data_IF_107829466925
#
_entry.id   IF_107829466925
#
_cell.length_a   1.000
_cell.length_b   1.000
_cell.length_c   1.000
_cell.angle_alpha   90.00
_cell.angle_beta   90.00
_cell.angle_gamma   90.00
#
_symmetry.space_group_name_H-M   'P 1'
#
loop_
_entity.id
_entity.type
_entity.pdbx_description
1 polymer ?
#
# COMPACT_ATOMS: atom_id res chain seq x y z
N UNK A 1 -12.18 -5.07 -6.88
CA UNK A 1 -11.07 -5.38 -6.31
C UNK A 1 -10.01 -4.34 -7.23
N UNK A 2 -9.27 -3.93 -7.16
CA UNK A 2 -7.92 -3.21 -7.60
C UNK A 2 -6.69 -3.61 -6.81
N UNK A 3 -5.77 -3.53 -7.59
CA UNK A 3 -4.22 -3.61 -7.23
C UNK A 3 -3.48 -1.86 -7.08
N UNK A 4 -2.93 -1.59 -5.96
CA UNK A 4 -2.67 -0.34 -5.71
C UNK A 4 -1.18 -0.73 -5.35
N UNK A 5 -0.31 0.23 -5.77
CA UNK A 5 0.90 0.09 -5.78
C UNK A 5 1.72 1.65 -5.08
N UNK A 6 1.73 2.15 -4.36
CA UNK A 6 2.17 3.50 -3.66
C UNK A 6 3.85 3.09 -3.63
N UNK A 7 4.54 2.02 -3.97
CA UNK A 7 5.73 2.40 -4.47
C UNK A 7 6.36 2.56 -5.89
N UNK A 8 5.43 1.96 -6.54
CA UNK A 8 5.49 2.39 -7.71
C UNK A 8 4.94 3.69 -8.37
N UNK A 9 3.82 4.35 -7.76
CA UNK A 9 3.75 5.97 -8.07
C UNK A 9 4.93 6.84 -7.24
N UNK A 10 4.97 6.17 -6.41
CA UNK A 10 6.27 7.21 -5.93
C UNK A 10 7.68 6.82 -6.61
N UNK A 11 8.11 5.84 -6.89
CA UNK A 11 9.36 5.48 -7.82
C UNK A 11 9.12 6.49 -9.13
N UNK A 12 7.73 6.36 -10.24
CA UNK A 12 7.28 7.24 -11.27
C UNK A 12 7.25 8.89 -10.75
N UNK A 13 6.84 9.40 -9.31
CA UNK A 13 7.05 10.52 -9.01
C UNK A 13 7.82 10.61 -8.01
N UNK A 14 9.24 10.42 -7.81
CA UNK A 14 9.60 10.47 -6.45
C UNK A 14 9.93 12.02 -6.11
N UNK A 15 10.09 12.72 -7.43
CA UNK A 15 10.12 14.49 -6.83
C UNK A 15 8.72 15.50 -7.06
N UNK A 16 8.00 14.52 -6.71
CA UNK A 16 6.34 15.48 -6.38
C UNK A 16 6.19 14.48 -4.95
N UNK A 17 6.20 13.48 -4.71
CA UNK A 17 6.10 12.22 -4.31
C UNK A 17 6.77 12.18 -2.91
N UNK A 18 6.87 12.74 -1.36
CA UNK A 18 7.28 12.52 -0.46
C UNK A 18 7.59 10.89 -0.23
N UNK A 19 8.83 10.45 -0.41
CA UNK A 19 8.98 9.28 0.51
C UNK A 19 8.31 8.73 1.69
N UNK A 20 8.07 9.69 2.32
CA UNK A 20 7.56 9.64 4.02
C UNK A 20 5.89 9.72 3.57
N UNK A 21 5.91 10.07 2.90
CA UNK A 21 3.56 10.46 2.45
C UNK A 21 3.68 8.53 1.76
N UNK A 22 4.02 8.20 0.82
CA UNK A 22 4.19 6.37 0.46
C UNK A 22 3.99 5.64 1.68
N UNK A 23 5.23 6.25 2.52
CA UNK A 23 5.45 5.01 3.70
C UNK A 23 4.82 5.33 4.74
N UNK A 24 3.15 6.11 4.86
CA UNK A 24 3.07 6.17 6.50
C UNK A 24 3.56 6.87 7.22
N UNK A 25 4.49 8.17 6.88
CA UNK A 25 5.16 8.66 7.90
C UNK A 25 4.98 10.14 7.33
N UNK A 26 4.32 10.77 6.70
CA UNK A 26 3.99 12.20 7.04
C UNK A 26 4.02 12.82 7.73
N UNK A 27 4.34 14.15 8.19
CA UNK A 27 4.05 14.63 9.49
C UNK A 27 2.73 16.14 8.75
N UNK A 28 2.76 16.31 7.55
CA UNK A 28 1.51 16.67 6.58
C UNK A 28 0.86 16.01 6.12
N UNK A 29 -0.86 16.62 6.22
CA UNK A 29 -1.45 15.90 5.49
C UNK A 29 -1.75 16.96 4.13
N UNK A 30 -2.38 16.16 3.15
CA UNK A 30 -2.70 16.59 1.25
C UNK A 30 -4.22 16.55 1.88
N UNK A 31 -4.87 17.96 1.36
CA UNK A 31 -5.97 18.16 1.31
C UNK A 31 -6.51 17.65 -0.03
N UNK A 32 -8.03 17.62 -0.41
CA UNK A 32 -8.66 17.22 -1.84
C UNK A 32 -9.63 17.17 -1.69
N UNK A 33 -10.74 18.17 -1.84
CA UNK A 33 -11.83 18.18 -1.91
C UNK A 33 -12.66 18.51 -0.53
N UNK A 34 -11.98 18.35 0.56
CA UNK A 34 -12.46 18.60 1.47
C UNK A 34 -11.80 17.41 2.57
N UNK A 35 -11.26 16.69 1.79
CA UNK A 35 -10.44 15.40 2.40
C UNK A 35 -9.59 16.00 2.33
N UNK A 36 -8.60 14.99 4.24
CA UNK A 36 -6.75 15.16 4.05
C UNK A 36 -6.87 13.97 4.20
N UNK A 37 -5.42 13.75 3.85
CA UNK A 37 -4.93 12.50 3.63
C UNK A 37 -3.82 12.65 3.73
N UNK A 38 -3.08 11.56 5.06
CA UNK A 38 -1.64 11.83 5.55
C UNK A 38 -1.07 10.51 4.74
N UNK A 39 -1.41 9.66 4.22
CA UNK A 39 -0.58 8.49 3.30
C UNK A 39 -1.34 8.21 1.87
N UNK A 40 -0.35 8.09 0.56
CA UNK A 40 -0.49 7.52 -0.64
C UNK A 40 -1.59 6.91 -0.78
N UNK A 41 -1.85 5.52 0.20
CA UNK A 41 -2.85 4.58 -0.14
C UNK A 41 -3.99 4.99 0.04
N UNK A 42 -4.55 5.32 1.15
CA UNK A 42 -5.92 6.06 1.34
C UNK A 42 -6.28 7.25 -0.07
N UNK A 43 -5.55 7.89 -0.17
CA UNK A 43 -5.64 8.74 -1.21
C UNK A 43 -5.89 7.96 -3.15
N UNK A 44 -5.40 6.91 -2.84
CA UNK A 44 -5.10 6.32 -4.02
C UNK A 44 -7.11 5.02 -4.03
N UNK A 45 -6.94 4.51 -2.68
CA UNK A 45 -8.60 3.82 -2.90
C UNK A 45 -9.56 5.11 -3.03
N UNK A 46 -9.58 6.07 -2.54
CA UNK A 46 -10.67 6.98 -2.56
C UNK A 46 -10.63 8.25 -3.85
N UNK A 47 -9.57 8.00 -4.79
CA UNK A 47 -10.01 8.33 -6.24
C UNK A 47 -10.09 7.53 -6.88
N UNK A 48 -9.97 5.91 -6.72
CA UNK A 48 -10.74 4.96 -7.36
C UNK A 48 -12.09 4.60 -6.80
N UNK A 49 -12.60 5.11 -5.72
CA UNK A 49 -14.22 5.20 -4.73
C UNK A 49 -14.60 6.39 -6.04
N UNK A 50 -13.73 7.62 -6.06
CA UNK A 50 -14.37 8.75 -6.62
C UNK A 50 -14.92 8.73 -8.27
N UNK A 51 -13.91 8.18 -8.78
CA UNK A 51 -14.15 7.57 -10.53
C UNK A 51 -15.39 6.88 -10.13
N UNK A 52 -15.45 5.20 -9.61
CA UNK A 52 -16.65 5.13 -9.37
C UNK A 52 -18.07 5.61 -9.16
N UNK A 53 -18.27 6.41 -8.04
CA UNK A 53 -19.27 7.17 -7.50
C UNK A 53 -19.42 8.05 -9.21
N UNK A 54 -18.63 8.57 -9.61
CA UNK A 54 -19.09 9.52 -10.60
C UNK A 54 -19.43 8.99 -12.36
N UNK A 55 -19.32 7.22 -12.40
CA UNK A 55 -19.69 6.64 -13.10
C UNK A 55 -21.05 6.29 -12.54
N UNK A 56 -21.41 6.48 -11.30
CA UNK A 56 -22.94 5.98 -10.80
C UNK A 56 -22.19 4.47 -10.16
N UNK A 57 -21.78 4.08 -9.73
CA UNK A 57 -21.78 2.93 -8.86
C UNK A 57 -21.59 3.23 -7.50
N UNK A 58 -22.21 3.92 -7.27
CA UNK A 58 -22.66 4.04 -5.50
C UNK A 58 -22.42 3.40 -4.51
N UNK A 59 -21.55 3.19 -3.64
CA UNK A 59 -21.62 2.00 -2.53
C UNK A 59 -21.13 0.44 -2.85
N UNK A 60 -20.62 0.31 -3.70
CA UNK A 60 -19.58 -0.71 -3.93
C UNK A 60 -18.58 -0.56 -2.84
N UNK A 61 -18.58 -2.22 -2.35
CA UNK A 61 -16.66 -1.93 -1.53
C UNK A 61 -15.73 -1.95 -2.44
N UNK A 62 -14.73 -1.46 -1.78
CA UNK A 62 -13.55 -1.68 -2.24
C UNK A 62 -12.31 -2.87 -1.72
N UNK A 63 -11.95 -3.76 -2.44
CA UNK A 63 -11.15 -4.73 -1.65
C UNK A 63 -9.61 -4.20 -2.53
N UNK A 64 -8.75 -3.83 -1.85
CA UNK A 64 -7.23 -4.11 -2.35
C UNK A 64 -6.72 -5.19 -2.47
N UNK A 65 -6.71 -5.69 -3.89
CA UNK A 65 -6.27 -7.28 -4.20
C UNK A 65 -4.92 -7.25 -4.01
N UNK A 66 -4.14 -6.55 -3.92
CA UNK A 66 -2.63 -6.46 -4.04
C UNK A 66 -2.04 -5.00 -4.31
N UNK A 67 -1.37 -5.27 -2.78
CA UNK A 67 0.12 -3.46 -2.24
C UNK A 67 0.81 -4.27 -1.95
N UNK A 68 2.12 -3.41 -1.72
CA UNK A 68 3.55 -4.14 -0.82
C UNK A 68 4.41 -3.11 -1.56
N UNK A 69 5.56 -3.68 -1.25
CA UNK A 69 6.68 -2.48 -1.16
C UNK A 69 7.87 -3.90 -0.87
N UNK A 70 9.20 -3.53 -2.36
CA UNK A 70 9.71 -4.31 -2.73
C UNK A 70 11.11 -4.26 -1.68
N UNK A 71 12.11 -5.53 -1.01
CA UNK A 71 12.86 -5.29 0.12
C UNK A 71 14.31 -5.07 -0.64
N UNK A 72 14.66 -5.02 -1.89
CA UNK A 72 15.25 -4.70 -2.73
C UNK A 72 15.54 -4.17 -4.67
N UNK A 73 16.64 -3.88 -4.59
CA UNK A 73 16.74 -3.92 -6.19
C UNK A 73 15.76 -2.81 -6.85
N UNK A 74 15.76 -1.32 -6.10
CA UNK A 74 14.96 -0.36 -6.76
C UNK A 74 14.89 0.82 -5.83
N UNK A 75 14.50 2.32 -6.67
CA UNK A 75 14.74 3.11 -5.64
C UNK A 75 13.83 2.93 -4.51
N UNK A 76 13.84 3.37 -3.19
CA UNK A 76 13.67 3.10 -2.01
C UNK A 76 13.42 2.12 -1.86
N UNK A 77 13.38 0.86 -2.79
CA UNK A 77 13.28 -0.72 -1.72
C UNK A 77 14.50 -0.74 -0.79
N UNK A 78 13.93 -2.09 -0.26
CA UNK A 78 14.64 -1.70 0.88
C UNK A 78 14.10 -2.55 2.28
N UNK A 79 14.43 -3.47 3.04
CA UNK A 79 13.68 -4.04 4.39
C UNK A 79 12.90 -2.98 5.28
N UNK A 80 13.67 -2.45 5.54
CA UNK A 80 12.67 -0.92 6.80
C UNK A 80 12.01 -0.51 6.11
N UNK A 81 11.98 0.02 4.52
CA UNK A 81 11.18 0.75 4.03
C UNK A 81 9.88 -0.39 3.98
N UNK A 82 9.97 -1.58 3.57
CA UNK A 82 9.48 -2.72 3.31
C UNK A 82 7.87 -2.96 4.75
N UNK A 83 9.21 -2.90 5.58
CA UNK A 83 8.69 -3.47 6.67
C UNK A 83 7.67 -2.16 7.01
N UNK A 84 8.16 -0.71 7.32
CA UNK A 84 7.41 0.06 7.67
C UNK A 84 5.81 0.59 6.77
N UNK A 85 5.85 0.12 5.21
CA UNK A 85 4.83 0.00 4.58
C UNK A 85 4.11 -0.69 4.92
N UNK A 86 4.30 -2.10 4.98
CA UNK A 86 3.45 -3.11 5.19
C UNK A 86 2.68 -3.49 6.78
N UNK A 87 3.69 -2.62 7.43
CA UNK A 87 3.32 -3.00 9.30
C UNK A 87 1.73 -1.88 9.10
N UNK A 88 2.04 -0.75 8.36
CA UNK A 88 1.12 0.10 8.50
C UNK A 88 -0.13 -0.29 7.84
N UNK A 89 0.01 -1.03 6.94
CA UNK A 89 -1.01 -1.48 5.92
C UNK A 89 -1.75 -2.43 6.78
N UNK A 90 -1.03 -3.42 7.40
CA UNK A 90 -2.08 -4.74 8.17
C UNK A 90 -2.15 -3.93 9.47
N UNK A 91 -1.70 -2.85 10.01
CA UNK A 91 -1.92 -2.27 11.49
C UNK A 91 -3.31 -1.86 10.85
N UNK A 92 -3.68 -0.91 9.47
CA UNK A 92 -4.61 -0.32 9.76
C UNK A 92 -6.24 -1.14 9.23
N UNK A 93 -5.45 -2.11 8.40
CA UNK A 93 -6.28 -3.75 8.19
C UNK A 93 -7.25 -3.87 9.71
N UNK A 94 -6.23 -4.63 10.07
CA UNK A 94 -6.50 -5.07 11.56
C UNK A 94 -7.22 -4.59 12.84
N UNK A 95 -7.29 -3.19 12.45
CA UNK A 95 -8.00 -2.30 13.63
C UNK A 95 -8.93 -1.49 12.91
N UNK A 96 -9.57 -2.07 11.93
CA UNK A 96 -10.83 -1.61 10.90
C UNK A 96 -11.05 0.17 10.44
N UNK A 97 -9.36 0.29 10.14
CA UNK A 97 -9.74 1.41 9.67
C UNK A 97 -9.59 2.02 8.26
N UNK A 98 -10.84 3.06 7.99
CA UNK A 98 -11.06 3.10 6.73
C UNK A 98 -10.01 4.05 6.07
N UNK A 99 -10.95 4.77 5.02
CA UNK A 99 -10.18 5.83 4.43
C UNK A 99 -10.83 6.98 4.54
N UNK A 100 -10.27 8.45 4.54
CA UNK A 100 -11.65 9.66 4.64
C UNK A 100 -12.36 9.70 3.82
N UNK A 101 -12.47 9.21 3.00
CA UNK A 101 -14.24 9.05 2.08
C UNK A 101 -14.65 8.22 2.95
N UNK A 102 -14.10 7.29 3.21
CA UNK A 102 -14.95 6.08 3.79
C UNK A 102 -14.46 5.52 4.86
N UNK A 103 -14.62 6.25 5.66
CA UNK A 103 -14.05 5.90 7.70
C UNK A 103 -15.13 5.32 8.63
N UNK A 104 -15.81 4.62 8.30
CA UNK A 104 -16.56 3.32 8.68
C UNK A 104 -16.81 2.11 7.84
N UNK A 105 -15.93 1.98 6.49
CA UNK A 105 -15.61 0.76 5.63
C UNK A 105 -13.82 0.32 6.10
N UNK A 106 -14.33 -1.33 6.90
CA UNK A 106 -12.99 -1.63 7.21
C UNK A 106 -12.30 -1.58 5.92
N UNK A 107 -10.76 -1.58 5.52
CA UNK A 107 -10.17 -1.81 4.96
C UNK A 107 -10.01 -3.73 4.49
N UNK A 108 -10.33 -3.70 3.67
CA UNK A 108 -10.10 -5.84 3.43
C UNK A 108 -8.56 -5.76 2.31
N UNK A 109 -7.69 -5.69 2.62
CA UNK A 109 -6.44 -5.93 1.97
C UNK A 109 -5.61 -7.26 1.79
N UNK A 110 -5.49 -7.52 0.53
CA UNK A 110 -4.56 -8.63 0.50
C UNK A 110 -2.60 -8.04 0.04
N UNK A 111 -1.95 -8.46 0.80
CA UNK A 111 -0.78 -8.03 1.04
C UNK A 111 -0.11 -9.16 -0.26
N UNK A 112 0.41 -8.17 -1.00
CA UNK A 112 1.32 -8.68 -2.35
C UNK A 112 3.27 -8.61 -1.86
N UNK A 113 4.12 -9.58 -1.70
CA UNK A 113 3.26 -10.98 -1.70
C UNK A 113 3.94 -11.98 -0.26
N UNK A 114 3.47 -13.24 -0.62
CA UNK A 114 4.20 -14.37 0.51
C UNK A 114 5.43 -14.25 0.60
N UNK A 115 5.57 -14.86 -0.69
CA UNK A 115 7.46 -14.91 -1.12
C UNK A 115 8.03 -14.24 -2.38
N UNK A 116 9.38 -14.31 -2.23
CA UNK A 116 9.89 -13.74 -3.42
C UNK A 116 9.93 -14.02 -4.75
N UNK A 117 9.48 -13.65 -5.85
CA UNK A 117 9.36 -14.88 -7.34
C UNK A 117 10.08 -14.38 -7.69
N UNK A 118 11.78 -15.38 -8.02
CA UNK A 118 12.56 -15.21 -8.77
C UNK A 118 13.08 -15.12 -10.05
N UNK A 119 11.45 -15.74 -10.75
CA UNK A 119 11.44 -16.22 -12.40
C UNK A 119 10.65 -14.93 -12.40
N UNK A 120 9.92 -13.95 -11.99
CA UNK A 120 9.26 -12.28 -12.45
C UNK A 120 10.28 -11.62 -12.95
N UNK A 121 9.07 -11.68 -14.72
CA UNK A 121 9.89 -10.52 -15.67
C UNK A 121 9.58 -8.91 -14.96
N UNK A 122 10.36 -8.14 -15.98
CA UNK A 122 9.94 -6.89 -15.58
C UNK A 122 11.09 -6.03 -14.72
N UNK A 123 11.46 -5.12 -13.90
CA UNK A 123 12.73 -4.58 -13.50
C UNK A 123 12.63 -5.49 -12.13
N UNK A 124 13.95 -5.34 -11.86
CA UNK A 124 14.79 -6.02 -10.75
C UNK A 124 13.98 -6.44 -9.26
N UNK A 125 13.45 -5.30 -8.82
CA UNK A 125 12.75 -5.01 -7.39
C UNK A 125 11.17 -5.91 -7.28
N UNK A 126 10.57 -6.20 -9.03
CA UNK A 126 9.46 -7.22 -8.74
C UNK A 126 9.94 -8.37 -8.28
N UNK A 127 11.30 -9.22 -8.40
CA UNK A 127 11.05 -10.27 -7.56
C UNK A 127 11.53 -10.06 -6.24
N UNK A 128 11.27 -9.12 -5.46
CA UNK A 128 11.67 -8.99 -4.09
C UNK A 128 10.39 -8.29 -3.33
N UNK A 129 9.55 -8.73 -3.25
CA UNK A 129 8.06 -8.12 -3.03
C UNK A 129 7.64 -8.72 -1.87
N UNK A 130 8.23 -9.88 -1.32
CA UNK A 130 8.07 -11.42 -0.41
C UNK A 130 8.47 -10.84 1.07
N UNK A 131 6.97 -10.96 1.90
CA UNK A 131 7.21 -10.91 3.58
C UNK A 131 8.37 -12.16 3.78
N UNK A 132 8.55 -13.35 2.92
CA UNK A 132 9.58 -14.45 3.06
C UNK A 132 10.32 -14.33 2.02
N UNK A 133 11.95 -14.40 1.96
CA UNK A 133 12.87 -15.08 0.83
C UNK A 133 12.07 -16.10 0.39
N UNK A 134 12.80 -16.42 -1.02
CA UNK A 134 12.88 -17.79 -1.81
C UNK A 134 12.95 -19.37 -0.61
N UNK A 135 13.75 -19.07 0.51
CA UNK A 135 14.06 -20.01 0.84
C UNK A 135 12.48 -20.50 2.26
N UNK A 136 11.92 -19.41 2.43
CA UNK A 136 11.22 -19.35 3.34
C UNK A 136 10.85 -18.81 4.48
N UNK A 137 12.13 -17.76 4.40
CA UNK A 137 12.99 -17.25 5.62
C UNK A 137 12.19 -16.00 5.64
N UNK A 138 11.15 -15.80 6.72
CA UNK A 138 11.13 -14.06 6.66
C UNK A 138 11.58 -12.78 6.66
N UNK A 139 11.77 -11.94 5.78
CA UNK A 139 12.64 -11.37 5.54
C UNK A 139 12.26 -9.79 6.89
N UNK A 140 10.91 -9.80 7.29
CA UNK A 140 10.33 -8.84 8.28
C UNK A 140 9.57 -8.85 9.02
N UNK A 141 9.13 -8.91 10.12
CA UNK A 141 7.91 -9.32 11.39
C UNK A 141 6.98 -8.35 10.54
N UNK A 142 5.88 -9.27 10.56
CA UNK A 142 3.91 -8.93 10.49
C UNK A 142 3.56 -9.27 11.41
N UNK A 143 2.43 -8.83 11.71
CA UNK A 143 1.18 -8.89 13.55
C UNK A 143 -0.01 -8.71 12.57
N UNK A 144 -0.31 -9.51 12.03
CA UNK A 144 -1.63 -9.83 11.19
C UNK A 144 -3.00 -10.34 12.31
N UNK A 145 -2.81 -10.02 13.31
CA UNK A 145 -3.69 -10.42 13.82
C UNK A 145 -3.59 -9.07 15.56
N UNK A 146 -4.52 -9.01 15.84
CA UNK A 146 -4.89 -7.99 17.35
C UNK A 146 -4.49 -8.04 18.84
N UNK A 147 -4.06 -9.70 18.82
CA UNK A 147 -3.50 -10.56 20.41
C UNK A 147 -2.07 -10.37 20.50
#
# INVERSE_FOLDING_TARGET
MVNLYPYEVYVSHSNRIPLEYALFKADAEFGDSGLMYDNLLDASIDAFVHAMEREGFQGIRVVVAETGWPTACGEAAGVDNALTYNDNVVRRAVNGVGTPKRPKEEMEVYMFDLFDENERGGDEYQKHFGIFSLAGVKLYDLRFSSN
#
